data_IF_015974459086
#
_entry.id   IF_015974459086
#
_cell.length_a   1.000
_cell.length_b   1.000
_cell.length_c   1.000
_cell.angle_alpha   90.00
_cell.angle_beta   90.00
_cell.angle_gamma   90.00
#
_symmetry.space_group_name_H-M   'P 1'
#
loop_
_entity.id
_entity.type
_entity.pdbx_description
1 polymer ?
#
# COMPACT_ATOMS: atom_id res chain seq x y z
N UNK A 1 -23.98 -10.05 8.85
CA UNK A 1 -23.48 -10.43 7.88
C UNK A 1 -23.08 -11.44 7.13
N UNK A 2 -23.17 -11.66 5.64
CA UNK A 2 -23.25 -13.08 5.32
C UNK A 2 -22.03 -13.62 5.45
N UNK A 3 -22.31 -15.10 5.83
CA UNK A 3 -21.44 -16.04 5.59
C UNK A 3 -20.79 -16.89 4.32
N UNK A 4 -19.64 -16.75 4.09
CA UNK A 4 -19.07 -17.80 2.96
C UNK A 4 -19.81 -18.72 2.80
N UNK A 5 -20.22 -19.81 3.60
CA UNK A 5 -21.32 -21.16 3.73
C UNK A 5 -22.61 -20.33 3.33
N UNK A 6 -22.65 -19.38 3.38
CA UNK A 6 -24.26 -18.96 3.08
C UNK A 6 -24.20 -18.43 1.83
N UNK A 7 -23.40 -18.11 1.72
CA UNK A 7 -23.60 -17.60 -0.19
C UNK A 7 -23.02 -18.85 -1.15
N UNK A 8 -22.57 -19.86 -0.49
CA UNK A 8 -21.97 -21.22 -1.42
C UNK A 8 -24.07 -22.05 -1.48
N UNK A 9 -24.35 -21.69 -0.37
CA UNK A 9 -25.98 -22.07 -0.34
C UNK A 9 -26.88 -21.59 -1.17
N UNK A 10 -26.80 -20.22 -1.25
CA UNK A 10 -27.63 -19.39 -2.39
C UNK A 10 -27.30 -19.65 -3.35
N UNK A 11 -25.93 -19.94 -4.14
CA UNK A 11 -25.27 -20.32 -5.43
C UNK A 11 -25.79 -21.59 -5.83
N UNK A 12 -25.55 -22.43 -5.21
CA UNK A 12 -26.73 -23.86 -5.16
C UNK A 12 -27.70 -23.78 -5.29
N UNK A 13 -28.78 -23.28 -4.55
CA UNK A 13 -30.29 -22.88 -4.66
C UNK A 13 -30.49 -22.12 -6.15
N UNK A 14 -29.66 -21.13 -6.40
CA UNK A 14 -29.14 -20.63 -8.22
C UNK A 14 -28.91 -21.22 -8.83
N UNK A 15 -28.34 -22.42 -9.09
CA UNK A 15 -27.23 -23.24 -9.96
C UNK A 15 -26.54 -22.64 -11.12
N UNK A 16 -25.51 -21.61 -9.98
CA UNK A 16 -24.46 -21.25 -10.10
C UNK A 16 -23.28 -21.97 -10.53
N UNK A 17 -22.76 -22.21 -11.46
CA UNK A 17 -21.69 -23.44 -11.68
C UNK A 17 -20.22 -22.74 -10.65
N UNK A 18 -19.34 -23.64 -10.65
CA UNK A 18 -18.04 -23.13 -10.41
C UNK A 18 -17.62 -22.13 -10.61
N UNK A 19 -17.34 -21.79 -11.65
CA UNK A 19 -17.04 -20.56 -12.01
C UNK A 19 -17.78 -18.25 -11.34
N UNK A 20 -19.18 -19.28 -11.29
CA UNK A 20 -20.32 -17.84 -10.90
C UNK A 20 -20.11 -18.00 -9.16
N UNK A 21 -19.91 -18.97 -8.44
CA UNK A 21 -19.75 -18.90 -7.40
C UNK A 21 -18.49 -18.32 -6.69
N UNK A 22 -16.78 -18.58 -7.74
CA UNK A 22 -15.85 -17.60 -7.63
C UNK A 22 -15.83 -16.68 -7.61
N UNK A 23 -16.20 -15.90 -8.88
CA UNK A 23 -16.79 -14.78 -9.51
C UNK A 23 -17.67 -13.91 -8.04
N UNK A 24 -18.69 -14.54 -7.68
CA UNK A 24 -19.66 -13.91 -6.75
C UNK A 24 -18.91 -13.51 -4.93
N UNK A 25 -18.00 -14.62 -4.89
CA UNK A 25 -17.42 -14.54 -3.35
C UNK A 25 -15.76 -13.79 -3.63
N UNK A 26 -15.52 -13.29 -5.06
CA UNK A 26 -14.59 -12.60 -5.29
C UNK A 26 -15.21 -11.05 -4.84
N UNK A 27 -16.60 -10.68 -5.87
CA UNK A 27 -17.50 -9.40 -5.41
C UNK A 27 -17.76 -9.56 -4.07
N UNK A 28 -17.61 -9.94 -3.52
CA UNK A 28 -18.43 -10.06 -1.99
C UNK A 28 -16.87 -9.77 -1.14
N UNK A 29 -15.75 -10.50 -1.41
CA UNK A 29 -14.20 -9.90 -0.88
C UNK A 29 -14.16 -8.17 -1.37
N UNK A 30 -14.38 -8.12 -2.57
CA UNK A 30 -14.31 -6.61 -2.58
C UNK A 30 -15.11 -5.76 -2.48
N UNK A 31 -16.49 -5.78 -1.74
CA UNK A 31 -17.54 -4.95 -1.36
C UNK A 31 -17.34 -5.05 0.38
N UNK A 32 -16.54 -5.79 0.91
CA UNK A 32 -16.17 -5.77 2.37
C UNK A 32 -14.85 -5.41 2.20
N UNK A 33 -14.11 -5.07 1.57
CA UNK A 33 -12.16 -5.02 1.15
C UNK A 33 -12.14 -3.44 2.58
N UNK A 34 -11.63 -3.63 2.90
CA UNK A 34 -10.58 -2.27 4.26
C UNK A 34 -11.94 -2.14 4.83
N UNK A 35 -12.83 -2.60 5.22
CA UNK A 35 -13.95 -2.10 6.13
C UNK A 35 -13.38 -1.80 7.62
N UNK A 36 -12.00 -2.54 8.21
CA UNK A 36 -11.61 -2.39 9.06
C UNK A 36 -10.90 -1.00 9.56
N UNK A 37 -10.09 -0.89 8.01
CA UNK A 37 -9.36 0.79 7.86
C UNK A 37 -10.24 1.92 8.03
N UNK A 38 -11.47 1.33 7.16
CA UNK A 38 -12.55 2.69 6.88
C UNK A 38 -12.81 2.72 7.95
N UNK A 39 -12.96 2.10 9.62
CA UNK A 39 -13.36 2.99 10.56
C UNK A 39 -12.20 2.75 11.47
N UNK A 40 -10.95 2.65 11.61
CA UNK A 40 -10.22 2.80 12.37
C UNK A 40 -9.26 4.33 12.71
N UNK A 41 -9.62 5.06 13.96
CA UNK A 41 -8.91 6.35 14.14
C UNK A 41 -7.82 6.30 14.93
N UNK A 42 -7.54 7.20 15.86
CA UNK A 42 -6.89 8.46 16.29
C UNK A 42 -6.35 6.78 17.68
N UNK A 43 -7.25 6.30 17.59
CA UNK A 43 -6.92 5.36 19.17
C UNK A 43 -5.84 4.11 18.58
N UNK A 44 -6.35 3.84 17.76
CA UNK A 44 -5.89 2.63 16.75
C UNK A 44 -4.30 3.34 16.41
N UNK A 45 -3.97 4.21 15.67
CA UNK A 45 -2.99 4.76 14.91
C UNK A 45 -2.09 4.98 16.86
N UNK A 46 -2.39 5.82 17.28
CA UNK A 46 -1.63 5.74 18.88
C UNK A 46 -1.16 4.37 19.28
N UNK A 47 -2.03 3.56 19.31
CA UNK A 47 -1.41 1.92 19.78
C UNK A 47 -0.47 1.57 19.34
N UNK A 48 -0.30 1.49 17.89
CA UNK A 48 0.42 0.73 17.21
C UNK A 48 2.30 1.30 17.18
N UNK A 49 2.06 3.14 17.37
CA UNK A 49 3.69 3.67 17.58
C UNK A 49 4.52 3.23 16.40
N UNK A 50 3.49 3.86 15.10
CA UNK A 50 4.12 2.93 14.24
C UNK A 50 6.37 3.41 13.96
N UNK A 51 5.82 5.12 14.01
CA UNK A 51 7.54 5.12 13.84
C UNK A 51 8.49 4.58 14.64
N UNK A 52 8.09 4.17 16.18
CA UNK A 52 8.80 3.79 17.46
C UNK A 52 9.12 2.52 16.99
N UNK A 53 8.00 1.58 16.05
CA UNK A 53 8.07 0.38 16.43
C UNK A 53 8.99 -0.11 15.17
N UNK A 54 9.30 0.69 14.02
CA UNK A 54 9.91 0.14 12.63
C UNK A 54 11.15 0.94 12.36
N UNK A 55 11.72 1.55 13.40
CA UNK A 55 12.52 2.74 13.32
C UNK A 55 13.60 2.88 11.86
N UNK A 56 13.84 1.71 11.59
CA UNK A 56 14.57 1.65 10.41
C UNK A 56 14.17 1.62 8.79
N UNK A 57 13.13 1.20 8.82
CA UNK A 57 12.33 1.45 7.83
C UNK A 57 11.91 2.86 7.44
N UNK A 58 11.19 3.32 8.72
CA UNK A 58 11.13 4.91 8.43
C UNK A 58 12.73 6.05 8.27
N UNK A 59 13.94 6.04 8.82
CA UNK A 59 14.50 6.35 8.77
C UNK A 59 14.93 5.96 7.01
N UNK A 60 15.03 4.93 6.90
CA UNK A 60 15.73 4.47 5.65
C UNK A 60 14.95 5.25 4.34
N UNK A 61 13.17 5.37 4.50
CA UNK A 61 12.18 6.13 3.84
C UNK A 61 12.68 7.54 3.73
N UNK A 62 13.23 8.13 4.83
CA UNK A 62 13.27 9.76 4.97
C UNK A 62 14.78 10.14 4.74
N UNK A 63 15.94 9.08 4.36
CA UNK A 63 16.98 9.03 3.61
C UNK A 63 16.80 9.50 2.36
N UNK A 64 16.06 8.22 1.78
CA UNK A 64 15.74 7.82 0.10
C UNK A 64 15.03 9.50 -0.64
N UNK A 65 13.79 9.43 0.64
CA UNK A 65 13.16 11.04 0.26
C UNK A 65 13.89 12.40 -0.08
N UNK A 66 14.96 12.45 1.47
CA UNK A 66 16.31 13.74 1.01
C UNK A 66 17.17 13.57 0.21
N UNK A 67 17.49 12.17 -0.80
CA UNK A 67 18.10 12.18 -1.71
C UNK A 67 17.90 12.31 -3.11
N UNK A 68 16.29 13.21 -2.60
CA UNK A 68 15.78 13.83 -4.30
C UNK A 68 15.57 14.67 -3.97
N UNK A 69 16.32 15.77 -4.51
CA UNK A 69 16.40 17.17 -4.12
C UNK A 69 15.10 17.86 -5.29
N UNK A 70 14.90 17.10 -6.75
CA UNK A 70 13.93 17.93 -7.81
C UNK A 70 12.74 17.04 -7.73
N UNK A 71 12.08 16.47 -6.18
CA UNK A 71 11.19 16.07 -5.91
C UNK A 71 10.15 17.45 -5.36
N UNK A 72 8.93 17.56 -6.38
CA UNK A 72 7.87 19.23 -6.01
C UNK A 72 6.70 18.39 -5.82
N UNK A 73 6.69 17.03 -6.18
CA UNK A 73 4.87 16.70 -5.86
C UNK A 73 4.93 15.40 -4.89
N UNK A 74 4.13 15.30 -4.11
CA UNK A 74 4.52 13.69 -3.32
C UNK A 74 2.96 13.27 -3.56
N UNK A 75 3.03 12.08 -3.36
CA UNK A 75 1.71 10.93 -3.35
C UNK A 75 1.89 10.32 -2.34
N UNK A 76 1.14 10.20 -0.90
CA UNK A 76 1.17 9.01 0.11
C UNK A 76 -0.04 8.51 -0.44
N UNK A 77 0.30 7.04 -0.39
CA UNK A 77 -0.99 6.27 -0.57
C UNK A 77 -0.52 5.51 0.43
N UNK A 78 -1.56 5.19 1.04
CA UNK A 78 -2.44 4.79 2.87
C UNK A 78 -1.43 5.93 3.83
N UNK A 79 -2.20 6.98 3.82
CA UNK A 79 -1.59 7.99 4.75
C UNK A 79 -1.93 7.92 5.88
N UNK A 80 -2.61 7.27 6.34
CA UNK A 80 -3.37 6.86 7.61
C UNK A 80 -3.36 8.44 8.18
N UNK A 81 -3.07 8.44 9.44
CA UNK A 81 -2.79 9.70 10.08
C UNK A 81 -2.08 10.69 9.68
N UNK A 82 -1.32 10.56 9.09
CA UNK A 82 -0.27 11.64 7.84
C UNK A 82 0.71 11.92 8.68
N UNK A 83 1.18 10.83 9.42
CA UNK A 83 2.80 10.61 10.38
C UNK A 83 3.57 11.65 9.38
N UNK A 84 3.75 10.93 8.24
CA UNK A 84 4.87 11.70 7.25
C UNK A 84 4.92 13.21 7.54
N UNK A 85 4.00 13.88 7.15
CA UNK A 85 3.62 15.08 6.65
C UNK A 85 3.56 16.04 7.91
N UNK A 86 3.15 15.45 9.01
CA UNK A 86 2.69 16.16 10.05
C UNK A 86 3.82 16.04 11.16
N UNK A 87 4.86 15.22 11.31
CA UNK A 87 5.76 14.91 12.12
C UNK A 87 7.14 15.43 11.44
N UNK A 88 7.15 15.31 10.27
CA UNK A 88 8.34 16.25 9.35
C UNK A 88 8.16 16.83 8.84
N UNK A 89 7.14 18.17 8.84
CA UNK A 89 6.74 19.25 8.03
C UNK A 89 7.61 19.84 7.55
N UNK A 90 8.76 20.10 8.07
CA UNK A 90 9.83 21.10 6.99
C UNK A 90 10.65 19.93 6.28
N UNK A 91 10.00 18.71 5.57
CA UNK A 91 10.34 18.14 4.41
C UNK A 91 9.56 18.06 3.46
N UNK A 92 8.33 18.52 3.93
CA UNK A 92 7.02 18.24 3.13
C UNK A 92 6.45 19.88 3.18
N UNK A 93 6.44 21.19 3.61
CA UNK A 93 5.93 22.27 3.89
C UNK A 93 6.18 22.77 2.09
N UNK A 94 6.98 22.74 1.77
CA UNK A 94 7.63 23.34 0.14
C UNK A 94 7.32 22.18 -0.94
N UNK A 95 6.44 21.52 -0.73
CA UNK A 95 5.99 20.11 -1.70
C UNK A 95 4.70 19.78 -1.84
N UNK A 96 4.02 20.07 -3.00
CA UNK A 96 2.69 19.88 -3.00
C UNK A 96 2.58 18.66 -3.07
N UNK A 97 1.78 18.06 -1.94
CA UNK A 97 1.62 16.92 -0.67
C UNK A 97 0.38 16.31 -1.07
N UNK A 98 0.02 15.27 -1.23
CA UNK A 98 -1.34 14.89 -1.59
C UNK A 98 -1.32 13.10 -0.39
N UNK A 99 -2.03 13.29 0.48
CA UNK A 99 -2.18 12.01 1.50
C UNK A 99 -3.45 10.99 0.99
N UNK A 100 -3.34 9.96 0.73
CA UNK A 100 -4.59 9.13 -0.12
C UNK A 100 -4.68 7.99 1.15
N UNK A 101 -5.92 7.66 1.40
CA UNK A 101 -6.50 6.66 2.54
C UNK A 101 -7.93 6.22 2.17
N UNK A 102 -8.12 5.24 2.38
CA UNK A 102 -9.82 4.69 2.43
C UNK A 102 -10.11 4.61 3.44
N UNK A 103 -9.65 5.17 4.81
CA UNK A 103 -10.05 5.58 5.82
C UNK A 103 -10.70 7.35 6.27
N UNK A 104 -11.86 6.80 6.22
CA UNK A 104 -12.70 8.31 6.41
C UNK A 104 -12.04 9.04 7.42
N UNK A 105 -12.53 8.43 8.84
CA UNK A 105 -12.04 9.11 10.50
C UNK A 105 -10.42 9.44 10.35
N UNK A 106 -9.47 8.06 9.68
CA UNK A 106 -8.30 8.66 9.89
C UNK A 106 -7.55 10.44 8.56
N UNK A 107 -8.63 10.35 7.56
CA UNK A 107 -8.37 11.36 6.94
C UNK A 107 -8.79 12.47 7.26
N UNK A 108 -10.31 12.41 8.12
CA UNK A 108 -10.51 13.74 9.11
C UNK A 108 -10.35 14.31 10.19
N UNK A 109 -9.23 13.24 10.65
CA UNK A 109 -7.78 13.83 11.80
C UNK A 109 -6.99 14.37 11.08
N UNK A 110 -6.65 14.25 9.80
CA UNK A 110 -5.06 14.86 9.50
C UNK A 110 -5.74 16.00 8.63
N UNK A 111 -6.27 16.43 8.22
CA UNK A 111 -7.64 17.57 7.74
C UNK A 111 -8.06 18.63 8.81
N UNK A 112 -7.79 18.09 10.05
CA UNK A 112 -7.74 18.96 11.69
C UNK A 112 -6.86 19.20 12.01
N UNK A 113 -5.57 18.47 12.21
CA UNK A 113 -3.91 18.43 12.48
C UNK A 113 -2.84 19.28 11.43
N UNK A 114 -3.49 19.56 9.94
CA UNK A 114 -2.30 19.95 9.41
C UNK A 114 -3.20 20.42 8.11
N UNK A 115 -2.32 21.54 6.99
CA UNK A 115 -3.18 22.17 6.28
C UNK A 115 -2.24 21.13 4.80
N UNK A 116 -1.79 20.21 4.99
CA UNK A 116 -1.54 19.30 4.04
C UNK A 116 -2.75 18.84 3.09
N UNK A 117 -2.51 18.42 1.90
CA UNK A 117 -4.37 17.45 0.85
C UNK A 117 -4.42 16.34 1.17
N UNK A 118 -5.46 15.96 1.92
CA UNK A 118 -6.16 14.60 1.85
C UNK A 118 -7.21 14.32 1.14
N UNK A 119 -6.93 13.32 0.85
CA UNK A 119 -8.27 12.54 0.07
C UNK A 119 -8.71 11.52 0.70
N UNK A 120 -9.95 11.15 1.31
CA UNK A 120 -10.26 9.76 1.12
C UNK A 120 -10.53 9.18 0.20
N UNK A 121 -10.45 7.90 -0.20
CA UNK A 121 -10.58 6.83 -1.24
C UNK A 121 -9.75 5.93 -1.23
N UNK A 122 -10.14 4.27 -2.45
CA UNK A 122 -9.46 3.46 -2.99
C UNK A 122 -8.67 4.04 -4.17
N UNK A 123 -7.36 3.86 -3.95
CA UNK A 123 -6.33 3.61 -5.41
C UNK A 123 -6.91 3.42 -6.60
N UNK A 124 -7.50 2.28 -6.45
CA UNK A 124 -7.81 1.86 -7.99
C UNK A 124 -9.20 1.91 -8.19
N UNK A 125 -10.13 3.23 -7.54
CA UNK A 125 -11.40 3.30 -7.78
C UNK A 125 -11.10 5.06 -7.83
N UNK A 126 -10.44 5.73 -7.29
CA UNK A 126 -10.25 7.06 -7.90
C UNK A 126 -9.84 7.21 -8.95
N UNK A 127 -9.57 8.74 -9.47
CA UNK A 127 -9.53 9.37 -10.31
C UNK A 127 -8.21 10.44 -10.07
N UNK A 128 -6.90 10.25 -11.02
CA UNK A 128 -6.23 11.34 -10.36
C UNK A 128 -5.04 11.14 -11.98
N UNK A 129 -5.51 12.66 -12.70
CA UNK A 129 -4.84 12.58 -13.50
C UNK A 129 -3.82 13.54 -13.68
N UNK A 130 -2.94 13.47 -12.66
CA UNK A 130 -1.95 13.95 -12.71
C UNK A 130 -0.71 12.92 -12.18
N UNK A 131 0.69 13.01 -12.82
CA UNK A 131 1.91 12.59 -12.07
C UNK A 131 2.41 13.12 -10.97
N UNK A 132 3.14 12.45 -10.24
CA UNK A 132 3.47 12.91 -8.99
C UNK A 132 5.01 12.68 -9.72
N UNK A 133 5.85 13.40 -8.46
CA UNK A 133 7.42 13.06 -8.85
C UNK A 133 7.96 12.11 -7.88
N UNK A 134 7.25 12.22 -6.80
CA UNK A 134 7.53 10.72 -5.53
C UNK A 134 6.41 10.29 -5.30
N UNK A 135 6.03 9.08 -5.76
CA UNK A 135 5.23 8.20 -4.95
C UNK A 135 5.76 7.20 -3.65
N UNK A 136 4.95 7.27 -2.73
CA UNK A 136 5.29 6.23 -2.08
C UNK A 136 4.40 5.51 -0.85
N UNK A 137 4.40 4.31 -0.24
CA UNK A 137 3.56 3.62 0.75
C UNK A 137 4.22 2.60 1.36
N UNK A 138 3.30 3.03 2.75
CA UNK A 138 4.27 1.70 3.43
C UNK A 138 2.90 0.95 4.16
N UNK A 139 2.99 -0.36 4.14
CA UNK A 139 1.99 -1.65 4.60
C UNK A 139 1.11 -1.40 4.32
N UNK A 140 0.57 -0.64 2.70
CA UNK A 140 -0.71 -0.98 1.96
C UNK A 140 -0.89 -1.87 0.95
N UNK A 141 0.23 -2.45 0.48
CA UNK A 141 0.18 -3.39 -0.75
C UNK A 141 0.34 -4.93 -0.12
N UNK A 142 0.27 -5.35 1.37
CA UNK A 142 0.06 -5.93 1.75
C UNK A 142 -1.42 -6.75 2.24
N UNK A 143 -2.71 -5.73 1.86
CA UNK A 143 -3.75 -5.19 2.07
C UNK A 143 -4.10 -5.58 1.18
N UNK A 144 -4.13 -5.14 -0.32
CA UNK A 144 -4.91 -4.49 -1.59
C UNK A 144 -5.19 -5.92 -2.02
N UNK A 145 -6.62 -5.99 -2.47
CA UNK A 145 -7.24 -7.21 -3.21
C UNK A 145 -7.02 -7.37 -4.79
N UNK A 146 -6.22 -6.58 -5.14
CA UNK A 146 -5.25 -6.58 -6.36
C UNK A 146 -4.07 -6.41 -6.74
N UNK A 147 -2.92 -6.95 -6.50
CA UNK A 147 -1.71 -6.24 -6.22
C UNK A 147 -1.16 -5.58 -7.81
N UNK A 148 -1.46 -6.26 -8.49
CA UNK A 148 -1.20 -6.15 -10.04
C UNK A 148 -1.74 -4.84 -10.68
N UNK A 149 -3.10 -4.36 -10.52
CA UNK A 149 -3.96 -3.12 -10.43
C UNK A 149 -3.00 -2.43 -9.83
N UNK A 150 -2.49 -2.54 -8.26
CA UNK A 150 -2.40 -1.32 -7.61
C UNK A 150 -0.53 -0.74 -8.06
N UNK A 151 0.16 -2.14 -8.55
CA UNK A 151 1.68 -1.71 -9.35
C UNK A 151 1.28 -0.55 -10.23
N UNK A 152 0.47 -1.20 -11.16
CA UNK A 152 0.09 -0.55 -12.28
C UNK A 152 -0.10 1.00 -12.37
N UNK A 153 -0.92 1.08 -11.48
CA UNK A 153 -1.64 1.97 -11.10
C UNK A 153 -0.62 3.25 -10.47
N UNK A 154 0.32 2.62 -9.58
CA UNK A 154 1.59 3.30 -8.97
C UNK A 154 2.95 3.77 -9.88
N UNK A 155 3.03 2.60 -11.03
CA UNK A 155 4.02 3.03 -12.23
C UNK A 155 3.14 4.19 -13.03
N UNK A 156 1.99 4.15 -13.78
CA UNK A 156 1.04 4.96 -14.30
C UNK A 156 1.19 6.49 -13.49
N UNK A 157 0.91 6.55 -12.27
CA UNK A 157 0.93 8.18 -11.65
C UNK A 157 2.58 8.19 -11.73
N UNK A 158 3.63 7.63 -11.59
CA UNK A 158 4.66 7.78 -11.26
C UNK A 158 5.77 8.84 -12.16
N UNK A 159 6.14 9.83 -11.74
CA UNK A 159 6.44 10.80 -12.83
C UNK A 159 8.39 10.74 -12.83
N UNK A 160 8.81 10.09 -11.44
CA UNK A 160 9.98 10.11 -11.43
C UNK A 160 10.50 9.33 -10.00
N UNK A 161 10.07 8.95 -9.08
CA UNK A 161 10.50 7.90 -7.91
C UNK A 161 9.21 7.33 -7.57
N UNK A 162 9.51 6.17 -7.06
CA UNK A 162 8.32 5.82 -6.02
C UNK A 162 8.86 4.86 -5.21
N UNK A 163 8.69 4.63 -4.01
CA UNK A 163 9.07 3.81 -2.78
C UNK A 163 8.17 3.03 -1.56
N UNK A 164 7.85 2.16 -1.81
CA UNK A 164 7.18 0.90 -1.92
C UNK A 164 7.57 -0.01 -0.83
N UNK A 165 6.86 -0.14 0.53
CA UNK A 165 7.26 -0.97 1.71
C UNK A 165 5.98 -2.00 1.65
N UNK A 166 6.46 -3.15 2.26
CA UNK A 166 5.59 -4.56 2.14
C UNK A 166 6.51 -5.28 4.01
N UNK A 167 5.51 -5.07 4.60
CA UNK A 167 6.28 -5.47 5.93
C UNK A 167 6.18 -7.36 6.18
N UNK A 168 5.78 -7.70 5.38
CA UNK A 168 5.17 -9.20 5.37
C UNK A 168 6.11 -9.96 5.31
N UNK A 169 7.53 -9.54 4.71
CA UNK A 169 8.62 -10.37 4.78
C UNK A 169 8.94 -10.06 2.95
N UNK A 170 10.00 -11.18 2.89
CA UNK A 170 10.47 -10.92 1.47
C UNK A 170 10.89 -12.63 0.76
N UNK A 171 10.30 -12.64 -0.30
CA UNK A 171 10.00 -14.02 -0.92
C UNK A 171 10.43 -14.42 -2.11
N UNK A 172 12.02 -14.27 -2.29
CA UNK A 172 12.88 -14.43 -3.55
C UNK A 172 12.17 -15.82 -4.56
N UNK A 173 11.87 -16.93 -3.86
CA UNK A 173 11.46 -18.20 -4.28
C UNK A 173 10.08 -18.44 -4.23
N UNK A 174 8.99 -17.63 -4.28
CA UNK A 174 7.58 -17.53 -4.27
C UNK A 174 7.24 -17.60 -5.95
N UNK A 175 6.85 -18.15 -6.40
CA UNK A 175 6.26 -18.09 -8.17
C UNK A 175 5.06 -17.45 -8.33
N UNK A 176 4.36 -17.34 -6.93
CA UNK A 176 3.10 -16.56 -7.20
C UNK A 176 2.39 -15.70 -5.81
N UNK A 177 2.26 -14.92 -5.86
CA UNK A 177 1.52 -14.15 -4.68
C UNK A 177 0.67 -14.73 -4.02
N UNK A 178 0.93 -14.75 -2.78
CA UNK A 178 0.00 -15.80 -1.43
C UNK A 178 -1.26 -14.55 -0.84
N UNK A 179 -2.41 -15.06 -1.44
CA UNK A 179 -3.45 -13.98 -0.70
C UNK A 179 -4.05 -14.62 -0.07
N UNK A 180 -4.21 -13.97 1.61
CA UNK A 180 -4.90 -14.61 2.53
C UNK A 180 -6.08 -13.46 2.78
N UNK A 181 -7.32 -14.46 2.91
CA UNK A 181 -8.01 -13.68 3.26
C UNK A 181 -8.72 -13.45 5.01
N UNK A 182 -8.51 -12.57 5.45
CA UNK A 182 -9.51 -11.70 6.29
C UNK A 182 -10.75 -11.41 6.82
N UNK A 183 -11.65 -12.28 7.13
CA UNK A 183 -12.88 -11.95 7.35
C UNK A 183 -13.40 -10.82 8.35
N UNK A 184 -12.39 -10.96 9.34
CA UNK A 184 -12.54 -10.20 10.87
C UNK A 184 -12.34 -8.76 10.55
N UNK A 185 -10.95 -8.58 9.77
CA UNK A 185 -10.46 -6.95 9.53
C UNK A 185 -11.36 -6.61 7.73
N UNK A 186 -11.58 -8.01 7.27
CA UNK A 186 -12.07 -7.47 5.97
C UNK A 186 -11.05 -7.10 4.78
N UNK A 187 -9.70 -7.51 4.65
CA UNK A 187 -8.73 -7.11 4.16
C UNK A 187 -7.69 -8.60 3.81
N UNK A 188 -7.08 -8.32 3.04
CA UNK A 188 -6.37 -9.29 2.36
C UNK A 188 -4.64 -9.47 3.52
N UNK A 189 -4.05 -10.20 3.41
CA UNK A 189 -2.76 -10.44 3.45
C UNK A 189 -1.77 -10.97 3.00
N UNK A 190 -1.07 -10.20 2.26
CA UNK A 190 -0.26 -10.66 1.00
C UNK A 190 1.58 -10.77 1.22
N UNK A 191 1.52 -12.07 0.72
CA UNK A 191 2.66 -12.31 0.70
C UNK A 191 3.61 -12.23 -0.53
N UNK A 192 4.58 -11.30 -1.02
CA UNK A 192 4.22 -10.94 -2.42
C UNK A 192 5.66 -11.86 -2.78
N UNK A 193 5.24 -12.76 -4.30
CA UNK A 193 6.42 -13.36 -5.08
C UNK A 193 7.21 -12.30 -5.56
N UNK A 194 8.57 -11.80 -5.13
CA UNK A 194 9.81 -10.99 -5.78
C UNK A 194 9.64 -11.33 -7.97
N UNK A 195 9.41 -12.38 -7.67
CA UNK A 195 9.18 -12.55 -9.18
C UNK A 195 8.03 -12.15 -10.21
N UNK A 196 6.89 -12.53 -9.66
CA UNK A 196 5.86 -11.23 -9.96
C UNK A 196 5.42 -10.05 -9.81
N UNK A 197 6.46 -9.54 -8.49
CA UNK A 197 6.58 -8.07 -8.70
C UNK A 197 7.32 -7.16 -9.90
N UNK A 198 8.69 -7.85 -10.22
CA UNK A 198 9.06 -7.67 -11.40
C UNK A 198 8.49 -7.91 -12.24
N UNK A 199 7.54 -8.93 -13.09
CA UNK A 199 6.96 -9.52 -14.13
C UNK A 199 6.27 -8.03 -14.50
N UNK A 200 5.33 -7.82 -13.08
CA UNK A 200 4.05 -6.91 -13.01
C UNK A 200 5.24 -5.48 -13.31
N UNK A 201 5.78 -5.08 -12.83
CA UNK A 201 6.63 -3.81 -13.16
C UNK A 201 7.15 -3.54 -14.89
N UNK A 202 7.73 -4.62 -15.33
CA UNK A 202 8.23 -4.36 -16.78
C UNK A 202 6.69 -4.41 -17.91
N UNK A 203 5.97 -5.71 -17.16
CA UNK A 203 4.77 -5.07 -18.10
C UNK A 203 3.75 -3.85 -17.97
N UNK A 204 4.16 -3.30 -16.52
CA UNK A 204 3.70 -1.70 -16.51
C UNK A 204 4.40 -0.43 -17.42
N UNK A 205 5.35 -1.17 -18.02
CA UNK A 205 6.28 0.07 -18.76
C UNK A 205 7.19 0.34 -18.84
N UNK A 206 7.75 -0.34 -16.97
CA UNK A 206 9.72 0.07 -16.92
C UNK A 206 10.48 -0.60 -17.31
N UNK A 207 11.96 -0.38 -17.23
CA UNK A 207 12.74 -1.36 -17.55
C UNK A 207 13.36 -1.14 -16.82
N UNK A 208 14.20 -2.94 -16.71
CA UNK A 208 15.06 -3.30 -15.49
C UNK A 208 15.74 -2.72 -14.96
N UNK A 209 16.14 -1.42 -15.29
CA UNK A 209 17.20 -0.80 -14.50
C UNK A 209 16.37 0.88 -14.42
N UNK A 210 15.03 0.51 -14.44
CA UNK A 210 14.27 1.65 -13.75
C UNK A 210 13.63 1.04 -12.24
N UNK A 211 14.00 -0.50 -11.90
CA UNK A 211 13.17 -0.43 -10.47
C UNK A 211 14.81 -1.29 -9.71
N UNK A 212 14.19 -1.28 -8.31
CA UNK A 212 14.75 -2.29 -7.68
C UNK A 212 14.08 -2.88 -6.64
N UNK A 213 13.75 -4.31 -6.67
CA UNK A 213 13.40 -4.71 -5.39
C UNK A 213 14.54 -5.96 -4.18
N UNK A 214 14.38 -5.03 -3.38
CA UNK A 214 15.05 -5.77 -2.21
C UNK A 214 14.35 -6.08 -1.06
N UNK A 215 15.19 -7.00 -0.07
CA UNK A 215 14.61 -7.22 1.06
C UNK A 215 15.24 -5.79 2.08
N UNK A 216 14.78 -5.39 3.49
CA UNK A 216 15.28 -4.63 4.41
C UNK A 216 14.81 -5.01 5.93
N UNK A 217 15.80 -5.01 6.40
CA UNK A 217 15.45 -4.91 7.76
C UNK A 217 14.61 -3.48 8.54
N UNK A 218 13.41 -4.33 9.20
CA UNK A 218 12.58 -3.00 9.71
C UNK A 218 12.90 -2.30 10.92
N UNK A 219 14.15 -2.91 11.34
CA UNK A 219 14.65 -2.86 13.44
C UNK A 219 13.05 -2.79 14.23
N UNK A 220 12.58 -3.77 13.67
CA UNK A 220 11.48 -4.27 14.89
C UNK A 220 11.91 -4.63 16.17
N UNK A 221 11.87 -4.44 17.17
CA UNK A 221 12.21 -5.45 18.09
C UNK A 221 11.28 -6.22 18.90
N UNK A 222 11.49 -7.71 18.15
CA UNK A 222 11.16 -8.90 18.43
C UNK A 222 10.54 -8.86 19.98
N UNK A 223 10.49 -8.65 21.03
CA UNK A 223 9.67 -8.75 22.00
C UNK A 223 8.50 -8.34 22.25
N UNK A 224 7.58 -7.73 21.04
CA UNK A 224 6.58 -6.88 21.20
C UNK A 224 5.87 -7.57 20.10
N UNK A 225 4.80 -8.44 21.37
CA UNK A 225 3.99 -9.36 20.42
C UNK A 225 3.17 -8.97 19.58
N UNK A 226 3.00 -8.26 18.68
CA UNK A 226 1.90 -7.63 17.22
C UNK A 226 2.16 -8.75 16.67
N UNK A 227 1.04 -9.40 16.30
CA UNK A 227 0.45 -10.08 15.32
C UNK A 227 1.10 -10.62 14.44
N UNK A 228 0.64 -11.72 14.43
CA UNK A 228 0.78 -13.07 12.87
C UNK A 228 1.48 -11.85 11.79
N UNK A 229 2.64 -13.05 11.48
CA UNK A 229 3.04 -12.53 10.39
C UNK A 229 4.11 -11.07 10.20
N UNK A 230 4.58 -10.95 11.13
CA UNK A 230 5.90 -9.53 10.92
C UNK A 230 6.92 -10.27 10.85
N UNK A 231 7.82 -10.38 9.99
CA UNK A 231 9.23 -11.10 10.15
C UNK A 231 10.62 -10.46 10.40
N UNK A 232 10.08 -8.79 10.64
CA UNK A 232 11.47 -7.84 10.87
C UNK A 232 12.00 -7.44 9.43
N UNK A 233 11.66 -7.86 8.35
CA UNK A 233 12.20 -8.21 7.33
C UNK A 233 11.10 -7.33 6.05
N UNK A 234 11.28 -6.72 5.55
CA UNK A 234 10.61 -5.87 4.36
C UNK A 234 10.42 -6.03 3.07
N UNK A 235 9.90 -6.62 1.90
CA UNK A 235 10.07 -5.99 0.34
C UNK A 235 10.23 -4.32 0.36
N UNK A 236 11.18 -4.62 -0.18
CA UNK A 236 11.42 -2.53 -1.22
C UNK A 236 11.15 -2.87 -2.31
N UNK A 237 10.26 -1.91 -2.71
CA UNK A 237 10.25 -1.48 -4.22
C UNK A 237 10.69 -0.17 -4.42
N UNK A 238 11.79 -0.02 -5.08
CA UNK A 238 12.15 1.51 -5.31
C UNK A 238 12.07 1.71 -6.90
N UNK A 239 11.62 2.55 -7.35
CA UNK A 239 11.55 3.44 -8.67
C UNK A 239 11.81 4.29 -9.26
N UNK A 240 12.68 4.38 -10.33
CA UNK A 240 13.82 5.08 -10.32
C UNK A 240 13.84 5.51 -12.20
N UNK A 241 12.24 6.24 -12.72
CA UNK A 241 12.09 6.69 -14.01
C UNK A 241 13.61 7.31 -14.75
N UNK A 242 13.80 7.04 -15.74
CA UNK A 242 14.96 7.59 -16.63
C UNK A 242 13.95 8.81 -17.44
N UNK A 243 15.05 10.20 -17.40
CA UNK A 243 14.37 10.79 -18.32
C UNK A 243 14.06 10.46 -19.28
N UNK A 244 13.26 9.86 -20.32
CA UNK A 244 12.98 10.23 -22.15
C UNK A 244 13.81 11.54 -22.69
N UNK A 245 15.31 11.26 -22.17
CA UNK A 245 15.78 12.15 -23.30
C UNK A 245 15.59 11.70 -24.47
N UNK A 246 14.80 12.64 -25.34
CA UNK A 246 14.05 12.74 -26.86
C UNK A 246 15.50 12.65 -27.47
N UNK A 247 15.65 11.53 -28.50
CA UNK A 247 16.46 11.46 -29.37
C UNK A 247 15.64 12.31 -30.38
#
# INVERSE_FOLDING_TARGET
MMRIKDIVKIAREKNLGRKGIKKRVKDLKKSSYGKNWQVVGEEFYSKIGILEQRPLLHNNFLNYLTSKDDVKTILEIGCGMGIYPIKFKNLFENKEYLGLDIGEPAIDFCKKKSDFNFMCGDLLKIKLDKKFDLIFSHAVIDHVYDIDSFLARIVTLCGKYAYISAYRGYFPNLKEHKMTWDNEKGCHYNNLSVKRLKEKLITSGLNEDEFLIREQEDGMKLNQSYSIGLTGIETIIEIERKSNSKK
#
